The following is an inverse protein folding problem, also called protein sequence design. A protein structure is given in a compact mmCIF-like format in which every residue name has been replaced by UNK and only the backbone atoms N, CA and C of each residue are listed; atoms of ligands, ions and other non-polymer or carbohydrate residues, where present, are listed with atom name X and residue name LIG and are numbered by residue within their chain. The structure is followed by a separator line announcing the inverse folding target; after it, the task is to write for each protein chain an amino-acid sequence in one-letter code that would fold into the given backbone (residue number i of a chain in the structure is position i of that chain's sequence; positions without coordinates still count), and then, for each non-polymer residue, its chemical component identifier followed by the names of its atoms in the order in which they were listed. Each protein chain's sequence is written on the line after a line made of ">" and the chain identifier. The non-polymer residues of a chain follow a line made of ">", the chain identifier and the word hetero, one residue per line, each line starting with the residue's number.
data_IF_634346452379
#
_entry.id   IF_634346452379
#
_cell.length_a   1.000
_cell.length_b   1.000
_cell.length_c   1.000
_cell.angle_alpha   90.00
_cell.angle_beta   90.00
_cell.angle_gamma   90.00
#
_symmetry.space_group_name_H-M   'P 1'
#
loop_
_entity.id
_entity.type
_entity.pdbx_description
1 polymer ?
#
# COMPACT_ATOMS: atom_id res chain seq x y z
N UNK A 1 15.25 -18.81 -18.23
CA UNK A 1 14.41 -17.74 -17.62
C UNK A 1 15.18 -16.73 -17.87
N UNK A 2 15.31 -15.81 -18.10
CA UNK A 2 15.52 -14.27 -18.26
C UNK A 2 14.80 -13.25 -17.44
N UNK A 3 16.02 -12.71 -16.15
CA UNK A 3 15.38 -11.93 -15.04
C UNK A 3 15.59 -10.19 -16.24
N UNK A 4 15.12 -9.11 -15.90
CA UNK A 4 14.57 -8.00 -16.42
C UNK A 4 15.51 -7.26 -15.21
N UNK A 5 17.38 -6.73 -15.20
CA UNK A 5 17.55 -6.24 -13.94
C UNK A 5 17.13 -5.12 -13.68
N UNK A 6 16.93 -4.07 -14.35
CA UNK A 6 15.54 -3.38 -13.87
C UNK A 6 14.57 -2.94 -13.27
N UNK A 7 13.88 -4.17 -13.14
CA UNK A 7 12.68 -4.43 -12.63
C UNK A 7 12.61 -5.03 -11.08
N UNK A 8 14.18 -5.75 -10.92
CA UNK A 8 14.11 -6.42 -9.84
C UNK A 8 14.93 -6.11 -8.98
N UNK A 9 14.30 -6.15 -7.89
CA UNK A 9 15.02 -5.64 -6.41
C UNK A 9 15.14 -7.41 -6.04
N UNK A 10 16.63 -7.23 -5.71
CA UNK A 10 17.42 -8.17 -4.88
C UNK A 10 17.90 -8.17 -3.57
N UNK A 11 18.09 -8.59 -2.78
CA UNK A 11 18.86 -8.94 -1.15
C UNK A 11 17.75 -7.46 -0.39
N UNK A 12 16.95 -7.11 -0.41
CA UNK A 12 16.41 -6.21 0.59
C UNK A 12 15.80 -6.88 1.63
N UNK A 13 15.92 -6.07 2.84
CA UNK A 13 15.40 -6.30 3.91
C UNK A 13 13.94 -6.20 4.02
N UNK A 14 13.23 -4.89 3.56
CA UNK A 14 11.94 -4.50 3.44
C UNK A 14 11.35 -3.53 1.93
N UNK A 15 10.69 -3.98 1.72
CA UNK A 15 10.59 -3.14 0.52
C UNK A 15 9.10 -3.13 -0.28
N UNK A 16 8.89 -2.43 -1.34
CA UNK A 16 7.47 -2.80 -2.22
C UNK A 16 7.47 -3.74 -3.38
N UNK A 17 6.41 -4.36 -3.25
CA UNK A 17 5.95 -5.47 -4.23
C UNK A 17 4.94 -5.41 -4.19
N UNK A 18 4.28 -5.20 -6.03
CA UNK A 18 2.39 -5.28 -6.27
C UNK A 18 1.74 -4.79 -5.16
N UNK A 19 1.99 -3.54 -5.07
CA UNK A 19 1.18 -2.80 -4.32
C UNK A 19 1.20 -2.92 -2.36
N UNK A 20 1.91 -4.06 -2.27
CA UNK A 20 2.45 -4.43 -0.34
C UNK A 20 3.52 -3.55 -0.17
N UNK A 21 3.61 -4.01 1.11
CA UNK A 21 5.08 -3.61 1.65
C UNK A 21 5.79 -4.83 2.64
N UNK A 22 6.69 -5.04 2.02
CA UNK A 22 7.13 -6.70 2.38
C UNK A 22 8.58 -6.43 3.24
N UNK A 23 8.18 -6.96 4.43
CA UNK A 23 9.23 -7.02 5.37
C UNK A 23 10.12 -8.34 5.98
N UNK A 24 10.72 -8.63 7.09
CA UNK A 24 11.55 -9.94 7.51
C UNK A 24 10.43 -10.65 8.15
N UNK A 25 9.56 -9.68 8.74
CA UNK A 25 8.15 -10.04 9.61
C UNK A 25 6.67 -10.71 8.33
N UNK A 26 6.84 -10.48 7.42
CA UNK A 26 5.87 -10.32 6.17
C UNK A 26 5.30 -9.29 5.58
N UNK A 27 3.89 -9.25 5.43
CA UNK A 27 2.89 -8.72 4.73
C UNK A 27 2.44 -7.36 5.49
N UNK A 28 2.97 -6.10 5.49
CA UNK A 28 2.29 -4.78 6.43
C UNK A 28 1.86 -3.96 5.49
N UNK A 29 1.08 -2.39 6.33
CA UNK A 29 0.43 -1.73 5.53
C UNK A 29 1.12 -0.82 5.21
N UNK A 30 0.98 -0.62 3.34
CA UNK A 30 1.75 0.09 2.19
C UNK A 30 1.45 1.66 2.89
N UNK A 31 2.68 1.58 3.21
CA UNK A 31 2.68 3.29 3.78
C UNK A 31 2.42 4.06 2.83
N UNK A 32 2.41 4.26 1.61
CA UNK A 32 1.63 5.33 0.78
C UNK A 32 0.27 5.36 0.88
N UNK A 33 -0.43 4.17 1.38
CA UNK A 33 -1.93 4.05 0.98
C UNK A 33 -2.18 4.37 2.85
N UNK A 34 -1.21 4.44 3.46
CA UNK A 34 -1.54 4.71 4.85
C UNK A 34 -1.73 6.33 5.28
N UNK A 35 -0.61 6.92 4.04
CA UNK A 35 -0.64 8.35 4.00
C UNK A 35 -1.42 8.70 3.39
N UNK A 36 -1.87 7.99 2.25
CA UNK A 36 -2.92 8.61 1.52
C UNK A 36 -4.55 8.86 2.32
N UNK A 37 -4.64 7.95 2.94
CA UNK A 37 -6.03 8.07 4.28
C UNK A 37 -5.89 8.94 5.03
N UNK A 38 -4.43 8.78 5.99
CA UNK A 38 -4.47 9.83 6.48
C UNK A 38 -4.25 11.61 6.04
N UNK A 39 -3.89 11.86 4.91
CA UNK A 39 -3.86 13.38 4.28
C UNK A 39 -5.03 13.70 3.77
N UNK A 40 -6.12 12.62 3.51
CA UNK A 40 -7.19 12.43 3.49
C UNK A 40 -7.84 13.44 4.18
N UNK A 41 -8.68 15.02 3.36
CA UNK A 41 -10.08 15.83 4.41
C UNK A 41 -10.73 15.06 5.18
N UNK A 42 -11.31 15.20 5.42
CA UNK A 42 -12.70 15.13 6.34
C UNK A 42 -13.87 14.76 5.65
N UNK A 43 -14.32 13.54 5.27
CA UNK A 43 -14.95 13.07 4.92
C UNK A 43 -16.31 13.74 4.67
N UNK A 44 -17.17 14.48 4.23
CA UNK A 44 -18.36 15.32 4.92
C UNK A 44 -19.66 14.61 4.13
N UNK A 45 -19.74 13.85 2.85
CA UNK A 45 -20.47 13.55 2.18
C UNK A 45 -20.79 11.56 2.67
N UNK A 46 -22.05 11.10 2.23
CA UNK A 46 -21.87 9.86 2.73
C UNK A 46 -21.15 8.99 1.15
N UNK A 47 -21.03 9.42 0.35
CA UNK A 47 -20.41 9.31 -0.86
C UNK A 47 -18.91 8.86 -0.75
N UNK A 48 -18.44 9.93 -0.09
CA UNK A 48 -16.98 9.78 0.54
C UNK A 48 -16.93 9.18 1.71
N UNK A 49 -17.44 8.86 2.39
CA UNK A 49 -17.32 7.99 3.72
C UNK A 49 -17.61 6.50 3.10
N UNK A 50 -18.31 6.25 2.00
CA UNK A 50 -18.54 4.78 1.68
C UNK A 50 -16.94 4.85 0.46
N UNK A 51 -16.33 5.38 0.32
CA UNK A 51 -15.18 5.60 -0.92
C UNK A 51 -14.04 5.09 0.38
N UNK A 52 -13.75 6.07 1.65
CA UNK A 52 -13.41 6.01 2.61
C UNK A 52 -12.91 4.33 3.19
N UNK A 53 -14.66 3.68 3.02
CA UNK A 53 -14.55 2.60 4.05
C UNK A 53 -14.37 1.24 3.04
N UNK A 54 -14.10 1.88 1.74
CA UNK A 54 -13.23 0.59 0.70
C UNK A 54 -11.99 0.82 0.65
N UNK A 55 -11.67 2.12 0.65
CA UNK A 55 -9.63 2.40 1.02
C UNK A 55 -9.24 1.21 1.90
N UNK A 56 -9.96 1.74 3.12
CA UNK A 56 -9.91 1.20 4.51
C UNK A 56 -9.47 -0.59 4.15
N UNK A 57 -10.79 -0.85 3.36
CA UNK A 57 -10.65 -2.25 3.58
C UNK A 57 -9.55 -3.18 2.20
N UNK A 58 -8.84 -2.06 1.73
CA UNK A 58 -7.75 -2.34 1.02
C UNK A 58 -6.42 -2.36 1.36
N UNK A 59 -6.16 -2.07 2.71
CA UNK A 59 -5.18 -2.03 3.20
C UNK A 59 -4.79 -2.82 4.00
N UNK A 60 -5.59 -3.95 4.17
CA UNK A 60 -5.69 -4.86 5.00
C UNK A 60 -4.92 -6.12 3.58
#
# INVERSE_FOLDING_TARGET
>A
MRLNPEKCTFGIKAGKFLGFYLTERGIEANPDKCNAIIQMETPTSKERIMKLNGMITALN
#
